data_IF_557045400200
#
_entry.id   IF_557045400200
#
_cell.length_a   1.000
_cell.length_b   1.000
_cell.length_c   1.000
_cell.angle_alpha   90.00
_cell.angle_beta   90.00
_cell.angle_gamma   90.00
#
_symmetry.space_group_name_H-M   'P 1'
#
loop_
_entity.id
_entity.type
_entity.pdbx_description
1 polymer ?
#
# COMPACT_ATOMS: atom_id res chain seq x y z
N UNK A 1 71.30 -31.07 -49.39
CA UNK A 1 71.57 -29.75 -49.02
C UNK A 1 69.68 -29.55 -48.59
N UNK A 2 68.99 -29.93 -47.84
CA UNK A 2 67.47 -29.95 -48.09
C UNK A 2 66.96 -28.54 -46.86
N UNK A 3 66.13 -27.99 -47.59
CA UNK A 3 65.50 -26.88 -46.93
C UNK A 3 64.14 -26.59 -46.04
N UNK A 4 64.65 -26.63 -44.88
CA UNK A 4 63.08 -27.17 -43.90
C UNK A 4 62.50 -25.60 -44.04
N UNK A 5 61.50 -25.52 -43.91
CA UNK A 5 60.13 -24.12 -44.28
C UNK A 5 59.56 -24.29 -42.63
N UNK A 6 59.33 -23.20 -41.74
CA UNK A 6 58.80 -23.52 -40.72
C UNK A 6 57.42 -22.69 -40.90
N UNK A 7 56.25 -24.08 -40.55
CA UNK A 7 54.65 -23.70 -40.72
C UNK A 7 54.27 -22.96 -39.40
N UNK A 8 54.15 -21.76 -39.72
CA UNK A 8 53.47 -20.82 -38.69
C UNK A 8 52.27 -21.44 -38.18
N UNK A 9 51.90 -21.98 -37.22
CA UNK A 9 50.46 -21.96 -36.78
C UNK A 9 49.79 -20.29 -36.39
N UNK A 10 49.31 -20.02 -37.05
CA UNK A 10 47.79 -19.02 -36.63
C UNK A 10 46.74 -19.67 -35.80
N UNK A 11 47.13 -18.44 -34.71
CA UNK A 11 45.77 -19.25 -33.32
C UNK A 11 44.83 -17.53 -33.89
N UNK A 12 43.68 -18.53 -34.68
CA UNK A 12 42.46 -17.32 -34.09
C UNK A 12 42.06 -17.62 -33.13
N UNK A 13 42.11 -16.11 -32.46
CA UNK A 13 41.46 -15.73 -30.96
C UNK A 13 40.01 -15.10 -31.42
N UNK A 14 39.17 -16.13 -31.03
CA UNK A 14 37.44 -15.99 -31.85
C UNK A 14 36.94 -14.60 -30.05
N UNK A 15 36.94 -13.77 -30.39
CA UNK A 15 36.28 -12.42 -29.58
C UNK A 15 34.99 -12.84 -29.24
N UNK A 16 34.43 -13.17 -28.12
CA UNK A 16 32.74 -13.64 -28.03
C UNK A 16 32.82 -11.88 -27.30
N UNK A 17 32.14 -11.43 -28.54
CA UNK A 17 31.29 -10.05 -28.04
C UNK A 17 29.80 -10.37 -27.46
N UNK A 18 29.93 -10.69 -25.74
CA UNK A 18 28.37 -10.57 -25.19
C UNK A 18 28.25 -9.32 -25.72
N UNK A 19 27.29 -8.92 -26.64
CA UNK A 19 26.30 -8.19 -26.94
C UNK A 19 25.34 -8.05 -25.74
N UNK A 20 25.65 -7.16 -24.55
CA UNK A 20 24.54 -6.70 -23.44
C UNK A 20 23.59 -6.22 -24.20
N UNK A 21 22.02 -6.88 -24.43
CA UNK A 21 20.93 -6.63 -24.75
C UNK A 21 20.45 -5.40 -23.46
N UNK A 22 21.10 -4.35 -23.72
CA UNK A 22 20.42 -3.41 -22.82
C UNK A 22 18.90 -3.29 -23.12
N UNK A 23 18.29 -3.92 -21.82
CA UNK A 23 16.67 -3.61 -22.28
C UNK A 23 16.17 -2.21 -21.79
N UNK A 24 15.14 -2.01 -22.76
CA UNK A 24 14.87 -0.17 -22.34
C UNK A 24 14.39 -0.54 -21.23
N UNK A 25 14.79 1.36 -20.52
CA UNK A 25 14.37 1.03 -19.42
C UNK A 25 12.68 1.48 -20.01
N UNK A 26 11.60 1.17 -19.07
CA UNK A 26 10.16 1.18 -19.29
C UNK A 26 9.92 1.83 -17.94
N UNK A 27 9.00 2.42 -18.32
CA UNK A 27 8.33 4.18 -17.40
C UNK A 27 6.85 2.52 -17.15
N UNK A 28 7.25 2.37 -15.29
CA UNK A 28 6.04 1.99 -15.11
C UNK A 28 5.20 2.74 -13.69
N UNK A 29 3.68 2.72 -14.42
CA UNK A 29 3.09 3.99 -14.18
C UNK A 29 1.93 2.91 -12.74
N UNK A 30 2.13 3.70 -11.39
CA UNK A 30 2.02 3.11 -10.55
C UNK A 30 0.94 4.19 -9.46
N UNK A 31 -0.49 3.04 -8.88
CA UNK A 31 -1.53 3.82 -8.46
C UNK A 31 -1.70 3.05 -6.94
N UNK A 32 -1.34 3.38 -5.59
CA UNK A 32 -1.55 2.69 -4.70
C UNK A 32 -2.61 3.87 -3.39
N UNK A 33 -3.12 2.37 -2.75
CA UNK A 33 -4.01 3.02 -1.53
C UNK A 33 -3.14 3.69 -0.28
N UNK A 34 -3.76 4.27 0.24
CA UNK A 34 -2.53 5.32 1.01
C UNK A 34 -2.16 4.21 2.05
N UNK A 35 -2.49 2.90 2.48
CA UNK A 35 -2.32 1.73 3.33
C UNK A 35 -1.03 1.23 2.89
N UNK A 36 -0.47 1.57 1.53
CA UNK A 36 0.67 0.95 1.02
C UNK A 36 1.86 2.08 0.84
N UNK A 37 1.19 2.99 0.91
CA UNK A 37 2.01 4.00 -0.10
C UNK A 37 2.88 4.10 0.78
N UNK A 38 3.34 4.32 2.25
CA UNK A 38 4.98 4.54 2.65
C UNK A 38 5.55 3.43 2.18
N UNK A 39 5.04 2.44 2.42
CA UNK A 39 6.21 1.02 1.69
C UNK A 39 6.59 1.33 0.11
N UNK A 40 5.89 1.80 -0.75
CA UNK A 40 6.17 1.96 -1.71
C UNK A 40 6.82 3.24 -2.13
N UNK A 41 6.98 4.36 -1.59
CA UNK A 41 7.55 5.00 -1.54
C UNK A 41 9.54 5.08 -1.13
N UNK A 42 9.61 3.90 -0.37
CA UNK A 42 10.78 3.37 0.11
C UNK A 42 11.12 2.53 -0.75
N UNK A 43 10.26 1.62 -1.02
CA UNK A 43 10.64 0.34 -2.42
C UNK A 43 10.90 0.62 -3.79
N UNK A 44 10.39 1.92 -4.24
CA UNK A 44 10.24 2.08 -5.51
C UNK A 44 11.75 2.42 -6.15
N UNK A 45 12.33 3.29 -5.16
CA UNK A 45 13.49 3.78 -5.75
C UNK A 45 14.64 2.64 -5.66
N UNK A 46 14.88 1.69 -4.48
CA UNK A 46 14.97 0.36 -4.60
C UNK A 46 15.19 -0.20 -5.79
N UNK A 47 13.63 -0.21 -6.67
CA UNK A 47 13.57 -1.43 -7.73
C UNK A 47 14.25 -0.63 -8.77
N UNK A 48 14.07 1.13 -9.33
CA UNK A 48 15.07 1.91 -10.06
C UNK A 48 16.32 1.56 -10.14
N UNK A 49 16.93 1.51 -8.22
CA UNK A 49 18.34 1.56 -8.96
C UNK A 49 18.79 -0.11 -9.01
N UNK A 50 18.03 -1.41 -9.11
CA UNK A 50 18.45 -2.49 -8.97
C UNK A 50 18.09 -3.05 -10.56
N UNK A 51 17.09 -2.24 -11.67
CA UNK A 51 16.74 -2.57 -12.76
C UNK A 51 16.89 -1.51 -13.89
N UNK A 52 16.65 -0.54 -13.61
CA UNK A 52 16.97 0.50 -14.83
C UNK A 52 15.52 1.37 -14.78
N UNK A 53 14.24 0.43 -14.40
CA UNK A 53 13.16 0.69 -14.81
C UNK A 53 13.05 2.22 -14.15
N UNK A 54 11.83 3.09 -14.31
CA UNK A 54 11.46 4.17 -13.84
C UNK A 54 10.27 3.79 -13.33
N UNK A 55 9.72 4.40 -12.03
CA UNK A 55 8.42 3.93 -11.50
C UNK A 55 7.75 5.33 -11.26
N UNK A 56 7.04 5.81 -12.27
CA UNK A 56 5.82 7.29 -11.81
C UNK A 56 4.46 6.80 -11.04
N UNK A 57 4.52 7.12 -9.81
CA UNK A 57 4.06 7.12 -8.57
C UNK A 57 2.53 8.21 -8.72
N UNK A 58 1.31 7.59 -9.51
CA UNK A 58 0.39 8.23 -10.07
C UNK A 58 -0.33 8.60 -8.81
N UNK A 59 -0.81 8.44 -7.92
CA UNK A 59 -1.30 8.09 -6.63
C UNK A 59 -0.87 7.28 -5.70
N UNK A 60 -0.89 8.26 -4.44
CA UNK A 60 -1.12 7.77 -2.83
C UNK A 60 -2.23 7.52 -1.76
N UNK A 61 -3.15 7.84 -2.48
CA UNK A 61 -4.77 7.52 -1.75
C UNK A 61 -5.38 7.20 -2.74
N UNK A 62 -6.77 6.82 -1.70
CA UNK A 62 -8.07 6.37 -3.00
C UNK A 62 -8.65 7.72 -3.77
N UNK A 63 -8.98 8.69 -2.94
CA UNK A 63 -10.01 9.47 -3.66
C UNK A 63 -10.91 9.17 -3.57
N UNK A 64 -12.29 10.29 -3.23
CA UNK A 64 -13.58 9.89 -3.10
C UNK A 64 -14.31 10.68 -4.61
N UNK A 65 -13.55 11.85 -5.62
CA UNK A 65 -13.85 12.47 -6.45
C UNK A 65 -13.53 11.83 -8.18
N UNK A 66 -14.11 12.08 -8.93
CA UNK A 66 -13.28 12.05 -10.34
C UNK A 66 -11.91 11.44 -10.56
N UNK A 67 -11.11 12.23 -9.64
CA UNK A 67 -9.56 12.17 -9.42
C UNK A 67 -8.58 11.02 -8.60
N UNK A 68 -9.79 10.26 -8.05
CA UNK A 68 -9.77 8.82 -7.24
C UNK A 68 -9.40 8.12 -8.02
N UNK A 69 -8.70 7.21 -7.51
CA UNK A 69 -8.05 5.49 -8.33
C UNK A 69 -8.85 5.27 -8.86
N UNK A 70 -10.15 4.85 -8.44
CA UNK A 70 -11.34 4.25 -8.78
C UNK A 70 -11.81 4.82 -10.03
N UNK A 71 -12.14 5.85 -10.00
CA UNK A 71 -13.02 6.58 -11.06
C UNK A 71 -11.59 6.52 -12.42
N UNK A 72 -10.52 6.66 -11.75
CA UNK A 72 -9.58 6.59 -13.13
C UNK A 72 -9.36 5.11 -13.84
N UNK A 73 -9.13 4.10 -12.65
CA UNK A 73 -9.41 2.98 -13.24
C UNK A 73 -10.69 2.51 -14.40
N UNK A 74 -11.57 2.73 -13.66
CA UNK A 74 -13.14 2.80 -14.12
C UNK A 74 -13.22 3.57 -15.91
N UNK A 75 -12.60 4.61 -15.97
CA UNK A 75 -12.22 5.53 -17.49
C UNK A 75 -11.30 4.68 -17.99
N UNK A 76 -10.81 3.91 -17.63
CA UNK A 76 -9.58 2.80 -18.41
C UNK A 76 -8.33 3.41 -18.43
N UNK A 77 -7.88 4.38 -17.31
CA UNK A 77 -6.41 5.23 -17.18
C UNK A 77 -5.80 4.08 -17.63
N UNK A 78 -4.51 4.39 -18.40
CA UNK A 78 -3.55 2.80 -18.24
C UNK A 78 -2.37 3.23 -17.41
N UNK A 79 -2.71 2.28 -16.32
CA UNK A 79 -1.89 2.37 -14.98
C UNK A 79 -1.44 1.08 -15.02
N UNK A 80 0.07 0.88 -14.85
CA UNK A 80 0.62 -0.13 -14.66
C UNK A 80 0.66 -1.20 -13.91
N UNK A 81 0.70 -0.77 -12.29
CA UNK A 81 0.53 -1.62 -11.63
C UNK A 81 -0.52 -0.71 -10.46
N UNK A 82 -1.53 -1.23 -9.82
CA UNK A 82 -2.55 -1.51 -9.06
C UNK A 82 -2.18 -1.91 -7.86
N UNK A 83 -2.25 -0.96 -6.28
CA UNK A 83 -1.95 -1.37 -5.07
C UNK A 83 -2.85 -0.84 -4.51
N UNK A 84 -3.52 -1.94 -3.89
CA UNK A 84 -5.08 -1.56 -3.08
C UNK A 84 -5.33 -2.72 -2.29
N UNK A 85 -6.58 -2.41 -1.18
CA UNK A 85 -7.17 -2.80 0.10
C UNK A 85 -7.86 -4.15 -0.60
N UNK A 86 -7.99 -5.14 -0.18
CA UNK A 86 -8.46 -6.27 -0.81
C UNK A 86 -10.16 -6.19 -1.28
N UNK A 87 -11.15 -5.26 -0.41
CA UNK A 87 -12.45 -4.99 -0.87
C UNK A 87 -12.20 -4.32 -2.40
N UNK A 88 -11.40 -3.47 -2.22
CA UNK A 88 -11.20 -2.56 -4.36
C UNK A 88 -10.77 -3.27 -5.03
N UNK A 89 -10.11 -4.02 -4.30
CA UNK A 89 -8.89 -4.86 -5.15
C UNK A 89 -9.80 -5.83 -6.23
N UNK A 90 -10.76 -6.72 -5.27
CA UNK A 90 -11.72 -7.59 -5.97
C UNK A 90 -13.03 -7.36 -6.66
N UNK A 91 -13.42 -5.51 -6.25
CA UNK A 91 -14.00 -5.29 -7.28
C UNK A 91 -13.79 -4.81 -8.18
N UNK A 92 -12.58 -4.54 -8.45
CA UNK A 92 -12.03 -3.97 -9.71
C UNK A 92 -11.37 -5.56 -10.53
N UNK A 93 -11.22 -6.30 -10.31
CA UNK A 93 -10.71 -7.21 -10.54
C UNK A 93 -12.12 -7.91 -11.15
N UNK A 94 -12.97 -8.20 -10.57
CA UNK A 94 -14.42 -8.64 -11.09
C UNK A 94 -14.77 -7.57 -12.37
N UNK A 95 -14.69 -6.66 -12.47
CA UNK A 95 -15.13 -5.53 -13.25
C UNK A 95 -14.05 -5.60 -14.34
N UNK A 96 -13.32 -6.30 -14.59
CA UNK A 96 -11.94 -6.23 -15.64
C UNK A 96 -10.96 -4.87 -15.53
N UNK A 97 -10.71 -4.67 -14.75
CA UNK A 97 -9.88 -3.40 -15.03
C UNK A 97 -8.63 -3.63 -14.64
N UNK A 98 -8.31 -5.18 -13.58
CA UNK A 98 -7.15 -5.62 -13.12
C UNK A 98 -7.33 -7.31 -14.12
N UNK A 99 -5.68 -7.20 -14.33
CA UNK A 99 -5.31 -8.30 -15.39
C UNK A 99 -5.72 -9.65 -14.42
N UNK A 100 -6.63 -10.31 -15.33
CA UNK A 100 -6.52 -11.87 -14.18
C UNK A 100 -5.21 -13.02 -14.26
N UNK A 101 -5.19 -13.43 -13.27
CA UNK A 101 -4.04 -14.26 -12.69
C UNK A 101 -2.70 -13.31 -11.82
N UNK A 102 -2.78 -12.07 -12.26
CA UNK A 102 -1.65 -11.43 -11.38
C UNK A 102 -1.59 -10.39 -10.22
N UNK A 103 -2.66 -11.07 -9.33
CA UNK A 103 -3.12 -10.48 -7.99
C UNK A 103 -1.92 -11.39 -7.25
N UNK A 104 -1.22 -10.57 -6.14
CA UNK A 104 -0.27 -10.68 -5.23
C UNK A 104 -0.06 -9.75 -3.91
N UNK A 105 -0.35 -10.55 -2.99
CA UNK A 105 -0.71 -10.21 -1.46
C UNK A 105 0.57 -10.11 -0.98
N UNK A 106 0.57 -8.04 -0.77
CA UNK A 106 2.04 -8.11 -0.36
C UNK A 106 1.86 -7.75 0.92
N UNK A 107 1.15 -7.66 2.03
CA UNK A 107 1.04 -7.16 3.12
C UNK A 107 -0.30 -7.16 4.12
N UNK A 108 -0.74 -7.58 5.36
CA UNK A 108 -1.74 -7.00 5.93
C UNK A 108 -1.88 -5.74 7.17
N UNK A 109 -2.78 -5.24 6.30
CA UNK A 109 -2.83 -4.03 7.55
C UNK A 109 -4.24 -3.76 8.71
N UNK A 110 -3.90 -3.41 9.69
CA UNK A 110 -4.75 -3.56 10.92
C UNK A 110 -5.29 -1.53 11.32
N UNK A 111 -5.78 -2.43 11.84
CA UNK A 111 -6.63 -0.58 12.19
C UNK A 111 -6.03 -0.33 13.62
N UNK A 112 -5.57 1.17 13.81
CA UNK A 112 -5.25 1.63 14.85
C UNK A 112 -6.20 3.36 15.07
N UNK A 113 -5.65 3.73 16.30
CA UNK A 113 -5.96 5.13 16.80
C UNK A 113 -5.05 5.49 17.39
N UNK A 114 -5.10 6.95 17.02
CA UNK A 114 -4.06 7.81 17.73
C UNK A 114 -4.69 9.00 18.12
N UNK A 115 -3.88 9.83 18.72
CA UNK A 115 -4.53 11.03 19.96
C UNK A 115 -3.70 12.29 18.94
N UNK A 116 -3.81 13.43 19.20
CA UNK A 116 -2.89 14.17 18.78
C UNK A 116 -1.38 14.23 19.53
N UNK A 117 -0.29 14.59 19.73
CA UNK A 117 0.90 14.90 20.58
C UNK A 117 0.94 15.57 21.95
N UNK A 118 0.71 14.82 22.74
CA UNK A 118 1.12 15.16 24.57
C UNK A 118 0.01 14.89 24.84
N UNK A 119 -1.38 14.68 23.85
CA UNK A 119 -2.28 13.95 24.64
C UNK A 119 -2.36 12.89 25.57
N UNK A 120 -3.51 12.71 26.36
CA UNK A 120 -3.40 11.66 27.06
C UNK A 120 -4.07 10.59 26.18
N UNK A 121 -3.32 9.45 26.42
CA UNK A 121 -4.20 8.32 25.32
C UNK A 121 -4.82 7.26 26.08
N UNK A 122 -5.76 7.33 25.70
CA UNK A 122 -6.94 6.36 26.34
C UNK A 122 -6.45 4.59 26.44
N UNK A 123 -7.30 4.21 27.26
CA UNK A 123 -7.38 2.82 27.01
C UNK A 123 -8.28 1.99 26.22
N UNK A 124 -7.27 1.39 25.33
CA UNK A 124 -7.62 0.56 24.28
C UNK A 124 -7.73 -0.89 24.02
N UNK A 125 -7.46 -1.25 25.29
CA UNK A 125 -6.93 -2.77 25.31
C UNK A 125 -7.78 -4.04 25.43
N UNK A 126 -8.83 -3.68 25.46
CA UNK A 126 -10.27 -4.69 25.40
C UNK A 126 -11.52 -3.78 24.52
N UNK A 127 -12.30 -4.40 24.77
CA UNK A 127 -13.53 -4.31 23.91
C UNK A 127 -14.15 -3.43 24.48
N UNK A 128 -14.49 -3.52 26.01
CA UNK A 128 -15.28 -2.70 26.77
C UNK A 128 -14.00 -1.15 27.18
N UNK A 129 -12.75 -1.49 27.02
CA UNK A 129 -12.11 -0.31 26.92
C UNK A 129 -12.48 0.40 25.92
N UNK A 130 -12.27 -0.36 25.05
CA UNK A 130 -12.36 0.95 23.81
C UNK A 130 -14.08 1.32 23.70
N UNK A 131 -15.32 0.44 24.12
CA UNK A 131 -16.47 1.15 24.03
C UNK A 131 -16.71 2.45 24.54
N UNK A 132 -16.03 1.99 26.43
CA UNK A 132 -16.24 3.34 27.13
C UNK A 132 -15.40 4.38 26.38
N UNK A 133 -13.95 4.43 25.80
CA UNK A 133 -13.21 5.39 25.10
C UNK A 133 -14.16 5.81 24.19
N UNK A 134 -14.96 5.21 23.44
CA UNK A 134 -15.70 5.88 22.23
C UNK A 134 -16.69 6.61 22.94
N UNK A 135 -17.31 6.07 23.80
CA UNK A 135 -18.49 7.31 24.23
C UNK A 135 -18.33 8.33 24.82
N UNK A 136 -16.84 8.30 25.84
CA UNK A 136 -16.54 9.69 26.46
C UNK A 136 -15.86 10.42 25.17
N UNK A 137 -15.34 10.11 24.31
CA UNK A 137 -14.63 10.98 23.29
C UNK A 137 -15.67 11.97 23.07
N UNK A 138 -14.92 13.62 23.06
CA UNK A 138 -15.94 14.60 22.43
C UNK A 138 -15.81 14.74 20.94
N UNK A 139 -15.07 14.28 19.90
CA UNK A 139 -14.67 13.83 18.89
C UNK A 139 -13.87 13.13 18.56
N UNK A 140 -14.27 11.76 17.33
CA UNK A 140 -13.74 11.22 16.43
C UNK A 140 -13.54 11.34 15.40
N UNK A 141 -12.07 11.51 14.62
CA UNK A 141 -12.02 11.47 13.14
C UNK A 141 -12.13 9.65 12.77
N UNK A 142 -12.52 9.13 11.36
CA UNK A 142 -12.55 8.34 10.70
C UNK A 142 -12.34 8.41 9.48
N UNK A 143 -11.26 7.33 8.69
CA UNK A 143 -10.94 7.85 7.12
C UNK A 143 -12.16 7.65 6.46
N UNK A 144 -12.64 7.80 5.03
CA UNK A 144 -13.72 7.40 4.13
C UNK A 144 -13.58 6.03 3.32
N UNK A 145 -12.40 5.95 3.60
CA UNK A 145 -11.92 4.23 3.29
C UNK A 145 -11.97 3.37 3.97
N UNK A 146 -12.05 1.93 3.58
CA UNK A 146 -12.40 0.36 4.41
C UNK A 146 -12.26 0.61 5.99
N UNK A 147 -11.26 1.23 6.30
CA UNK A 147 -11.51 1.02 7.63
C UNK A 147 -11.99 1.66 8.38
N UNK A 148 -12.83 3.04 7.65
CA UNK A 148 -13.61 4.14 8.27
C UNK A 148 -15.11 3.73 8.05
N UNK A 149 -14.80 2.87 6.90
CA UNK A 149 -16.26 2.31 6.41
C UNK A 149 -16.55 1.37 7.59
N UNK A 150 -16.03 0.14 7.67
CA UNK A 150 -15.73 -0.61 8.88
C UNK A 150 -15.88 -0.31 10.23
N UNK A 151 -15.93 0.64 10.88
CA UNK A 151 -16.06 1.93 12.14
C UNK A 151 -17.56 2.19 11.83
N UNK A 152 -17.71 2.92 11.04
CA UNK A 152 -19.28 3.23 11.12
C UNK A 152 -20.26 2.69 10.56
N UNK A 153 -20.28 1.42 9.77
CA UNK A 153 -21.77 0.95 9.15
C UNK A 153 -21.11 -0.56 10.15
N UNK A 154 -20.53 -1.42 10.45
CA UNK A 154 -20.21 -2.68 11.16
C UNK A 154 -19.92 -2.05 13.12
N UNK A 155 -18.88 -1.86 13.12
CA UNK A 155 -18.19 -2.14 14.78
C UNK A 155 -19.46 -1.10 15.46
N UNK A 156 -19.49 -0.07 15.22
CA UNK A 156 -20.09 0.86 16.11
C UNK A 156 -21.41 0.41 16.55
N UNK A 157 -22.20 -0.07 15.44
CA UNK A 157 -22.97 -1.38 15.50
C UNK A 157 -23.38 -2.36 16.44
N UNK A 158 -22.16 -3.49 16.25
CA UNK A 158 -21.24 -4.32 17.20
C UNK A 158 -21.88 -4.21 18.50
N UNK A 159 -21.39 -2.72 18.86
CA UNK A 159 -20.90 -2.22 20.15
C UNK A 159 -22.25 -1.97 21.28
N UNK A 160 -23.74 -1.46 19.83
CA UNK A 160 -24.56 -0.97 20.39
C UNK A 160 -24.47 0.75 20.58
N UNK A 161 -23.21 1.11 20.34
CA UNK A 161 -23.21 2.47 20.26
C UNK A 161 -22.80 3.26 19.40
N UNK A 162 -23.90 2.97 18.15
CA UNK A 162 -24.13 3.28 17.00
C UNK A 162 -24.68 5.28 17.42
N UNK A 163 -25.68 5.44 18.21
CA UNK A 163 -26.58 6.70 17.81
C UNK A 163 -25.49 7.49 19.05
N UNK A 164 -24.55 7.14 20.07
CA UNK A 164 -24.28 8.18 20.87
C UNK A 164 -23.21 8.57 20.29
N UNK A 165 -22.06 7.46 18.90
CA UNK A 165 -20.80 8.17 18.58
C UNK A 165 -20.89 8.57 17.20
N UNK A 166 -21.78 8.13 16.03
CA UNK A 166 -22.36 9.04 15.33
C UNK A 166 -22.20 10.63 15.00
N UNK A 167 -23.23 10.96 16.02
CA UNK A 167 -23.42 12.62 15.94
C UNK A 167 -22.39 13.32 16.01
N UNK A 168 -20.99 12.52 17.11
CA UNK A 168 -19.74 13.26 17.53
C UNK A 168 -18.90 12.68 16.43
N UNK A 169 -19.13 12.28 15.26
CA UNK A 169 -17.84 11.62 14.17
C UNK A 169 -17.57 12.26 13.25
N UNK A 170 -16.57 12.46 12.69
CA UNK A 170 -16.22 13.01 11.14
C UNK A 170 -15.42 11.98 10.14
N UNK A 171 -16.50 12.15 9.20
CA UNK A 171 -15.90 11.34 8.17
C UNK A 171 -14.47 12.12 7.67
N UNK A 172 -13.16 11.89 7.03
CA UNK A 172 -12.79 12.12 6.57
C UNK A 172 -12.30 11.86 5.13
N UNK A 173 -12.17 12.71 4.07
CA UNK A 173 -11.81 12.30 2.84
C UNK A 173 -10.85 13.65 2.55
N UNK A 174 -10.09 12.63 1.48
CA UNK A 174 -8.97 13.95 0.86
C UNK A 174 -7.57 14.39 1.72
N UNK A 175 -7.47 13.86 2.99
CA UNK A 175 -6.73 13.60 3.48
C UNK A 175 -6.32 12.46 4.73
N UNK A 176 -5.43 12.48 5.21
CA UNK A 176 -5.21 11.68 6.67
C UNK A 176 -5.94 12.10 7.97
N UNK A 177 -6.10 10.81 8.59
CA UNK A 177 -7.10 10.91 9.74
C UNK A 177 -5.92 11.68 10.50
N UNK A 178 -4.65 11.53 10.79
CA UNK A 178 -3.85 11.70 11.60
C UNK A 178 -3.71 13.20 11.42
N UNK A 179 -3.66 13.62 10.14
CA UNK A 179 -3.50 15.07 10.28
C UNK A 179 -4.47 15.99 10.78
N UNK A 180 -5.53 15.56 10.60
CA UNK A 180 -7.09 16.25 11.28
C UNK A 180 -6.92 16.29 13.15
N UNK A 181 -6.51 14.86 13.41
CA UNK A 181 -6.23 14.78 14.78
C UNK A 181 -4.63 15.34 15.62
N UNK A 182 -3.55 15.73 14.14
CA UNK A 182 -2.42 16.46 14.69
C UNK A 182 -2.73 18.22 14.88
N UNK A 183 -4.29 18.40 14.33
CA UNK A 183 -4.52 20.19 14.26
C UNK A 183 -5.43 20.46 15.17
N UNK A 184 -5.66 19.29 16.49
CA UNK A 184 -7.32 19.13 17.01
C UNK A 184 -8.27 19.76 16.35
N UNK A 185 -8.32 19.00 15.76
CA UNK A 185 -9.94 19.44 14.98
C UNK A 185 -10.63 17.87 15.06
N UNK A 186 -9.97 16.63 15.63
CA UNK A 186 -10.58 15.69 16.55
C UNK A 186 -9.69 14.90 17.92
N UNK A 187 -10.64 14.79 18.41
CA UNK A 187 -10.13 14.56 19.98
C UNK A 187 -9.06 12.99 19.47
N UNK A 188 -9.88 11.99 19.09
CA UNK A 188 -9.15 11.01 18.57
C UNK A 188 -8.99 10.77 17.27
N UNK A 189 -8.25 9.73 16.87
CA UNK A 189 -8.57 9.46 15.61
C UNK A 189 -7.90 7.67 14.63
N UNK A 190 -8.78 7.25 13.91
CA UNK A 190 -8.95 5.86 12.99
C UNK A 190 -8.56 6.02 11.86
N UNK A 191 -7.55 4.97 11.65
CA UNK A 191 -6.88 5.14 10.08
C UNK A 191 -5.98 3.22 9.70
N UNK A 192 -6.11 3.17 8.93
CA UNK A 192 -4.84 2.15 9.23
C UNK A 192 -3.40 2.77 9.83
N UNK A 193 -2.73 1.62 10.70
CA UNK A 193 -1.90 1.89 11.37
C UNK A 193 -0.61 2.63 10.36
N UNK A 194 -0.29 2.09 9.58
CA UNK A 194 0.37 2.66 8.32
C UNK A 194 0.54 3.47 7.71
N UNK A 195 -0.97 4.40 8.21
CA UNK A 195 -1.63 5.30 7.73
C UNK A 195 -1.05 6.70 8.47
N UNK A 196 -1.25 6.14 9.88
CA UNK A 196 -1.23 6.56 11.15
C UNK A 196 0.36 6.99 11.24
N UNK A 197 1.01 6.01 11.73
CA UNK A 197 2.55 6.40 11.82
C UNK A 197 3.96 7.18 11.34
N UNK A 198 3.37 7.23 10.19
CA UNK A 198 4.32 8.71 9.40
C UNK A 198 4.03 9.94 9.61
N UNK A 199 2.51 9.79 10.52
CA UNK A 199 1.98 11.46 10.51
C UNK A 199 2.85 12.38 11.77
N UNK A 200 3.49 13.48 11.47
CA UNK A 200 3.82 14.29 12.43
C UNK A 200 2.97 14.87 13.40
N UNK A 201 3.15 15.04 14.54
CA UNK A 201 2.04 15.59 15.41
C UNK A 201 0.80 14.61 16.26
N UNK A 202 1.15 13.34 15.95
CA UNK A 202 -0.13 12.34 16.53
C UNK A 202 0.98 11.70 17.44
N UNK A 203 0.13 11.04 18.66
CA UNK A 203 0.38 10.06 19.38
C UNK A 203 -0.39 9.06 19.13
N UNK A 204 0.86 7.72 18.39
CA UNK A 204 -0.03 6.32 18.30
C UNK A 204 -0.12 5.81 19.75
N UNK A 205 -1.97 5.10 20.28
CA UNK A 205 -2.59 4.60 21.38
C UNK A 205 -2.51 3.31 21.16
N UNK A 206 -2.64 2.42 19.94
CA UNK A 206 -3.37 1.09 19.97
C UNK A 206 -3.39 0.83 18.42
N UNK A 207 -3.34 -0.46 18.00
CA UNK A 207 -4.77 -1.46 17.30
C UNK A 207 -5.86 -1.50 18.02
N UNK A 208 -6.64 -1.68 17.44
CA UNK A 208 -7.79 -2.28 17.74
C UNK A 208 -7.63 -3.54 18.38
N UNK A 209 -8.60 -3.62 19.69
CA UNK A 209 -8.90 -5.23 20.34
C UNK A 209 -8.66 -6.39 19.18
N UNK A 210 -8.30 -7.38 19.40
CA UNK A 210 -8.32 -8.63 18.54
C UNK A 210 -9.33 -9.22 17.87
N UNK A 211 -10.80 -9.00 18.58
CA UNK A 211 -11.81 -9.50 19.12
C UNK A 211 -12.76 -7.85 17.67
N UNK A 212 -12.29 -6.82 17.87
CA UNK A 212 -12.75 -6.13 17.13
C UNK A 212 -12.24 -5.51 15.78
N UNK A 213 -10.68 -6.37 15.98
CA UNK A 213 -10.45 -5.83 14.68
C UNK A 213 -10.52 -6.36 13.37
N UNK A 214 -10.52 -5.10 12.15
CA UNK A 214 -10.74 -5.63 10.74
C UNK A 214 -9.22 -5.50 10.47
N UNK A 215 -8.71 -6.86 9.87
CA UNK A 215 -7.19 -7.00 9.43
C UNK A 215 -7.97 -6.80 7.64
N UNK A 216 -7.18 -5.74 6.57
CA UNK A 216 -7.23 -5.53 5.86
C UNK A 216 -5.98 -6.40 4.20
N UNK A 217 -6.27 -6.84 3.86
CA UNK A 217 -5.16 -7.92 2.64
C UNK A 217 -5.02 -6.60 1.88
N UNK A 218 -3.85 -6.08 1.74
CA UNK A 218 -3.20 -5.38 0.67
C UNK A 218 -3.17 -5.96 -0.57
N UNK A 219 -3.56 -5.76 -1.58
CA UNK A 219 -2.95 -6.61 -2.82
C UNK A 219 -2.25 -5.80 -3.93
N UNK A 220 -1.47 -6.25 -5.00
CA UNK A 220 -0.92 -5.95 -6.16
C UNK A 220 -1.70 -6.31 -7.28
N UNK A 221 -1.57 -6.33 -8.35
CA UNK A 221 -2.02 -7.06 -9.77
C UNK A 221 -1.55 -5.43 -10.80
N UNK A 222 -1.40 -6.14 -12.20
CA UNK A 222 -1.06 -5.52 -13.24
C UNK A 222 -2.57 -5.18 -13.61
N UNK A 223 -2.76 -3.30 -14.08
CA UNK A 223 -3.72 -3.23 -14.49
C UNK A 223 -4.03 -3.39 -16.07
N UNK A 224 -5.39 -3.49 -16.71
CA UNK A 224 -5.88 -3.70 -17.72
C UNK A 224 -5.74 -3.48 -18.66
N UNK A 225 -5.31 -2.15 -18.74
CA UNK A 225 -5.26 -1.26 -20.18
C UNK A 225 -3.43 -1.45 -19.89
N UNK A 226 -2.20 -1.39 -19.31
CA UNK A 226 -0.76 -1.19 -18.91
C UNK A 226 -0.51 -1.56 -20.18
N UNK A 227 0.08 -1.06 -20.66
CA UNK A 227 1.03 -0.77 -21.46
C UNK A 227 2.10 -1.67 -21.26
N UNK A 228 3.00 -1.36 -20.44
CA UNK A 228 4.12 -2.54 -20.16
C UNK A 228 3.92 -3.46 -19.06
N UNK A 229 2.85 -4.61 -19.35
CA UNK A 229 2.70 -5.70 -18.27
C UNK A 229 3.69 -6.60 -17.71
N UNK A 230 4.80 -6.54 -18.97
CA UNK A 230 6.23 -7.68 -18.03
C UNK A 230 6.89 -6.49 -17.38
N UNK A 231 7.10 -5.68 -17.22
CA UNK A 231 7.76 -3.85 -16.50
C UNK A 231 7.04 -4.19 -15.43
N UNK A 232 5.95 -4.18 -15.48
CA UNK A 232 4.55 -4.00 -14.46
C UNK A 232 4.74 -5.61 -13.53
N UNK A 233 4.50 -6.57 -14.04
CA UNK A 233 5.14 -8.11 -13.15
C UNK A 233 6.43 -7.79 -12.53
N UNK A 234 7.46 -7.59 -13.23
CA UNK A 234 8.82 -7.51 -12.66
C UNK A 234 8.37 -6.56 -11.30
N UNK A 235 8.05 -5.32 -11.22
CA UNK A 235 8.06 -4.68 -9.96
C UNK A 235 7.06 -5.19 -8.87
N UNK A 236 5.81 -6.19 -9.22
CA UNK A 236 5.07 -6.53 -8.48
C UNK A 236 5.98 -7.84 -7.52
N UNK A 237 6.66 -8.53 -8.43
CA UNK A 237 7.51 -9.66 -8.12
C UNK A 237 8.48 -9.13 -7.00
N UNK A 238 9.57 -7.74 -7.23
CA UNK A 238 9.96 -7.17 -6.68
C UNK A 238 9.31 -7.05 -5.07
N UNK A 239 8.36 -6.06 -4.92
CA UNK A 239 7.55 -5.80 -4.26
C UNK A 239 7.43 -7.31 -2.81
N UNK A 240 6.93 -8.29 -3.42
CA UNK A 240 6.75 -9.51 -2.82
C UNK A 240 8.02 -10.62 -2.65
N UNK A 241 9.07 -9.90 -2.64
CA UNK A 241 10.87 -10.48 -1.82
C UNK A 241 10.69 -10.45 -0.83
N UNK A 242 11.59 -11.16 -0.16
CA UNK A 242 11.89 -11.48 1.41
C UNK A 242 12.39 -9.90 1.91
N UNK A 243 13.31 -9.24 0.89
CA UNK A 243 13.55 -8.27 1.11
C UNK A 243 13.02 -7.10 1.09
N UNK A 244 12.01 -6.91 0.35
CA UNK A 244 11.16 -5.87 0.25
C UNK A 244 10.08 -6.13 1.50
N UNK A 245 9.85 -7.19 1.96
CA UNK A 245 8.97 -7.72 3.46
C UNK A 245 9.52 -6.42 4.82
N UNK A 246 10.74 -6.45 4.47
CA UNK A 246 12.06 -6.50 5.73
C UNK A 246 11.52 -4.47 6.02
N UNK A 247 10.97 -3.71 4.53
CA UNK A 247 10.61 -2.59 4.50
C UNK A 247 8.97 -2.27 4.68
N UNK A 248 8.46 -3.58 4.24
CA UNK A 248 7.02 -3.61 4.33
C UNK A 248 6.40 -3.72 6.04
N UNK A 249 7.11 -4.38 6.55
CA UNK A 249 7.43 -4.51 7.99
C UNK A 249 7.63 -3.33 8.68
N UNK A 250 8.49 -2.62 8.29
CA UNK A 250 8.80 -1.13 8.90
C UNK A 250 7.46 -0.29 8.92
N UNK A 251 7.09 -0.30 7.99
CA UNK A 251 5.85 0.90 7.83
C UNK A 251 4.30 0.05 8.61
N UNK A 252 4.48 -1.00 9.16
CA UNK A 252 3.41 -1.23 10.65
C UNK A 252 2.26 -2.17 9.46
N UNK A 253 2.65 -3.03 8.26
CA UNK A 253 2.29 -3.54 7.50
C UNK A 253 3.08 -5.08 7.83
N UNK A 254 2.34 -6.51 8.06
CA UNK A 254 2.72 -7.92 8.39
C UNK A 254 2.63 -8.33 6.84
N UNK A 255 4.09 -8.66 6.40
CA UNK A 255 4.36 -9.19 4.84
C UNK A 255 3.69 -10.45 4.97
N UNK A 256 2.53 -10.47 3.75
CA UNK A 256 2.08 -11.73 3.61
C UNK A 256 3.22 -12.63 3.24
N UNK A 257 3.63 -13.71 3.44
CA UNK A 257 4.59 -15.19 2.88
C UNK A 257 3.85 -15.95 1.12
N UNK A 258 4.59 -15.16 0.26
CA UNK A 258 4.76 -15.68 -0.60
C UNK A 258 5.08 -17.50 -0.33
N UNK A 259 3.67 -18.26 -0.12
CA UNK A 259 3.53 -19.79 -0.55
C UNK A 259 4.49 -19.81 -1.76
N UNK A 260 5.78 -20.05 -2.18
CA UNK A 260 6.01 -20.70 -3.30
C UNK A 260 5.51 -22.03 -3.64
#
# INVERSE_FOLDING_TARGET
MTAMTPRGSAAIIAVLLFTRVALAADEIRVMTSGAFAAAHLELAPEFERATGHHVVTEATSMGTDATGIMARLERGEAIDVVILADVDFERLAAEGHIRAGSRVALGRSAIGMAVRRGDAKPDISSVEALTRTLLEAKSIAYSAQVSGIYLSTELFQRLGIADHVLPKSRRIDGERVGAVVARGEAQIGFQQISELLPIAGIDFVGPLPPEVQRVTIVYAGVGAASANPAAAKSFIDFLATPESSKIIRKTALEPVAVER
#
